data_IF_277699593008
#
_entry.id   IF_277699593008
#
_cell.length_a   1.000
_cell.length_b   1.000
_cell.length_c   1.000
_cell.angle_alpha   90.00
_cell.angle_beta   90.00
_cell.angle_gamma   90.00
#
_symmetry.space_group_name_H-M   'P 1'
#
loop_
_entity.id
_entity.type
_entity.pdbx_description
1 polymer ?
#
# COMPACT_ATOMS: atom_id res chain seq x y z
N UNK A 1 9.22 -38.54 2.26
CA UNK A 1 8.19 -37.69 2.67
C UNK A 1 7.17 -37.65 1.92
N UNK A 2 5.51 -37.57 2.12
CA UNK A 2 4.91 -37.65 2.12
C UNK A 2 4.73 -35.73 2.21
N UNK A 3 4.76 -35.17 0.95
CA UNK A 3 3.90 -33.55 1.11
C UNK A 3 2.45 -33.73 1.00
N UNK A 4 1.79 -33.35 2.09
CA UNK A 4 0.59 -33.44 1.89
C UNK A 4 -0.25 -32.49 1.29
N UNK A 5 0.04 -32.23 0.17
CA UNK A 5 -0.60 -31.44 -0.83
C UNK A 5 -2.35 -31.50 -0.26
N UNK A 6 -2.34 -30.06 0.80
CA UNK A 6 -3.63 -29.62 1.25
C UNK A 6 -4.76 -29.27 0.10
N UNK A 7 -5.61 -30.07 0.14
CA UNK A 7 -6.62 -29.62 -1.05
C UNK A 7 -7.41 -27.70 -0.74
N UNK A 8 -7.43 -27.46 -1.76
CA UNK A 8 -8.46 -25.92 -1.61
C UNK A 8 -9.41 -25.92 -0.72
N UNK A 9 -9.68 -26.92 -0.73
CA UNK A 9 -11.11 -28.07 -0.09
C UNK A 9 -10.86 -28.22 1.84
N UNK A 10 -9.67 -28.73 1.99
CA UNK A 10 -9.52 -28.96 3.20
C UNK A 10 -8.52 -27.73 3.64
N UNK A 11 -7.74 -26.14 2.96
CA UNK A 11 -7.60 -25.20 3.59
C UNK A 11 -8.85 -24.27 4.12
N UNK A 12 -10.04 -24.32 3.43
CA UNK A 12 -11.21 -24.32 3.74
C UNK A 12 -11.85 -24.47 4.85
N UNK A 13 -11.77 -25.20 5.03
CA UNK A 13 -12.48 -26.11 6.19
C UNK A 13 -11.90 -25.98 7.47
N UNK A 14 -10.10 -25.53 7.74
CA UNK A 14 -9.91 -24.77 8.60
C UNK A 14 -9.66 -23.99 9.16
N UNK A 15 -10.04 -23.10 7.78
CA UNK A 15 -9.92 -21.37 8.17
C UNK A 15 -11.70 -21.32 8.47
N UNK A 16 -12.70 -22.07 8.15
CA UNK A 16 -14.46 -21.79 8.70
C UNK A 16 -14.43 -22.33 10.07
N UNK A 17 -13.68 -22.95 10.48
CA UNK A 17 -13.26 -23.26 11.96
C UNK A 17 -12.50 -22.37 12.87
N UNK A 18 -11.57 -22.22 12.36
CA UNK A 18 -11.03 -20.74 12.92
C UNK A 18 -11.77 -19.90 13.09
N UNK A 19 -12.56 -19.09 13.80
CA UNK A 19 -12.85 -17.93 14.03
C UNK A 19 -12.21 -16.75 13.52
N UNK A 20 -12.13 -16.54 12.45
CA UNK A 20 -10.79 -15.22 12.17
C UNK A 20 -11.57 -14.29 11.57
N UNK A 21 -11.28 -12.99 12.29
CA UNK A 21 -11.56 -11.72 11.73
C UNK A 21 -10.95 -11.62 10.16
N UNK A 22 -11.23 -12.03 9.09
CA UNK A 22 -10.73 -11.40 8.10
C UNK A 22 -10.67 -10.00 8.32
N UNK A 23 -11.83 -9.52 8.60
CA UNK A 23 -12.03 -7.92 8.49
C UNK A 23 -10.95 -6.94 9.29
N UNK A 24 -10.06 -7.38 10.61
CA UNK A 24 -9.14 -7.27 11.47
C UNK A 24 -7.67 -7.39 10.64
N UNK A 25 -7.63 -8.53 9.94
CA UNK A 25 -6.51 -8.89 9.53
C UNK A 25 -6.41 -7.80 8.35
N UNK A 26 -7.34 -7.71 7.60
CA UNK A 26 -7.24 -7.04 6.48
C UNK A 26 -6.15 -5.50 7.09
N UNK A 27 -7.12 -5.13 8.20
CA UNK A 27 -6.74 -3.43 8.33
C UNK A 27 -5.04 -3.89 9.41
N UNK A 28 -5.09 -5.08 9.63
CA UNK A 28 -4.06 -4.82 10.28
C UNK A 28 -2.67 -4.88 9.17
N UNK A 29 -3.04 -5.91 7.96
CA UNK A 29 -2.29 -6.19 7.01
C UNK A 29 -1.95 -4.90 6.34
N UNK A 30 -3.19 -3.88 6.22
CA UNK A 30 -3.10 -2.48 5.59
C UNK A 30 -1.96 -1.70 6.65
N UNK A 31 -2.07 -1.41 7.85
CA UNK A 31 -0.94 -1.04 8.59
C UNK A 31 0.55 -1.31 8.65
N UNK A 32 0.81 -2.35 8.18
CA UNK A 32 2.12 -3.40 7.73
C UNK A 32 2.44 -2.64 6.66
N UNK A 33 1.95 -2.46 5.58
CA UNK A 33 2.34 -1.91 4.19
C UNK A 33 2.45 -0.25 4.52
N UNK A 34 1.53 0.04 5.19
CA UNK A 34 1.63 1.65 5.92
C UNK A 34 3.47 1.79 6.98
N UNK A 35 4.10 1.07 6.83
CA UNK A 35 5.59 1.45 7.35
C UNK A 35 6.73 1.19 6.51
N UNK A 36 5.81 1.64 5.20
CA UNK A 36 6.60 2.15 4.05
C UNK A 36 6.19 3.35 3.24
N UNK A 37 6.21 3.87 2.60
CA UNK A 37 5.39 4.95 1.81
C UNK A 37 4.76 4.19 0.72
N UNK A 38 2.91 4.66 0.86
CA UNK A 38 2.07 4.12 0.15
C UNK A 38 1.02 4.76 0.06
N UNK A 39 0.58 4.49 -1.59
CA UNK A 39 -0.67 5.55 -2.17
C UNK A 39 -2.12 4.29 -1.65
N UNK A 40 -2.81 5.11 -1.85
CA UNK A 40 -4.09 4.69 -0.97
C UNK A 40 -4.80 3.45 -2.07
N UNK A 41 -4.49 3.83 -3.94
CA UNK A 41 -4.94 3.09 -4.78
C UNK A 41 -3.97 1.82 -4.49
N UNK A 42 -3.07 2.10 -4.60
CA UNK A 42 -1.96 0.84 -4.43
C UNK A 42 -2.13 0.00 -3.12
N UNK A 43 -2.65 0.39 -2.42
CA UNK A 43 -2.29 -0.18 -1.07
C UNK A 43 -3.94 -0.97 -1.27
N UNK A 44 -5.02 -0.54 -1.72
CA UNK A 44 -6.06 -0.91 -1.95
C UNK A 44 -5.78 -2.55 -3.25
N UNK A 45 -5.37 -2.09 -4.30
CA UNK A 45 -4.86 -3.21 -4.89
C UNK A 45 -4.23 -4.26 -4.27
N UNK A 46 -3.36 -3.75 -3.66
CA UNK A 46 -2.28 -4.98 -2.86
C UNK A 46 -2.96 -5.82 -2.32
N UNK A 47 -4.12 -4.96 -1.39
CA UNK A 47 -4.94 -6.34 -0.09
C UNK A 47 -5.93 -7.40 -1.15
N UNK A 48 -6.19 -6.84 -2.12
CA UNK A 48 -7.24 -7.65 -3.11
C UNK A 48 -6.56 -8.54 -3.70
N UNK A 49 -5.35 -7.93 -4.47
CA UNK A 49 -4.85 -8.79 -5.67
C UNK A 49 -4.19 -10.05 -5.00
N UNK A 50 -2.68 -9.19 -4.04
CA UNK A 50 -1.77 -9.68 -3.37
C UNK A 50 -2.26 -11.04 -2.43
N UNK A 51 -2.53 -10.29 -1.65
CA UNK A 51 -3.49 -10.45 -0.03
C UNK A 51 -4.62 -11.23 -0.36
N UNK A 52 -5.36 -11.33 -1.26
CA UNK A 52 -6.79 -11.88 -1.32
C UNK A 52 -7.89 -11.68 -0.52
N UNK A 53 -7.53 -10.57 0.06
CA UNK A 53 -8.89 -9.93 0.93
C UNK A 53 -10.20 -9.95 -0.24
N UNK A 54 -11.22 -10.17 0.36
CA UNK A 54 -12.21 -9.66 -0.28
C UNK A 54 -12.73 -8.16 -0.30
N UNK A 55 -13.23 -7.79 -1.33
CA UNK A 55 -13.20 -5.83 -1.38
C UNK A 55 -14.27 -5.46 -0.23
N UNK A 56 -15.04 -6.10 0.74
CA UNK A 56 -15.76 -5.62 1.87
C UNK A 56 -14.57 -5.67 3.22
N UNK A 57 -13.44 -7.00 3.05
CA UNK A 57 -12.38 -6.61 4.17
C UNK A 57 -12.04 -5.71 3.96
N UNK A 58 -11.36 -5.16 2.69
CA UNK A 58 -10.63 -4.41 2.24
C UNK A 58 -11.30 -2.36 2.77
N UNK A 59 -12.51 -3.10 2.29
CA UNK A 59 -13.55 -1.60 2.79
C UNK A 59 -13.38 -1.16 4.44
N UNK A 60 -13.36 -2.29 4.98
CA UNK A 60 -13.47 -2.31 6.23
C UNK A 60 -11.84 -1.36 6.73
N UNK A 61 -10.84 -2.47 6.16
CA UNK A 61 -9.62 -1.93 6.61
C UNK A 61 -9.08 -0.45 5.96
N UNK A 62 -9.58 0.03 5.15
CA UNK A 62 -9.48 1.45 4.61
C UNK A 62 -10.39 2.64 4.82
N UNK A 63 -11.41 2.14 5.96
CA UNK A 63 -12.58 3.01 6.50
C UNK A 63 -11.64 3.13 7.90
N UNK A 64 -11.34 2.01 8.73
CA UNK A 64 -10.25 1.99 9.96
C UNK A 64 -8.93 2.35 9.56
N UNK A 65 -8.30 2.76 8.87
CA UNK A 65 -6.82 3.29 8.48
C UNK A 65 -6.86 4.35 8.89
N UNK A 66 -5.94 4.98 9.37
CA UNK A 66 -5.95 6.78 9.40
C UNK A 66 -4.36 7.00 9.05
N UNK A 67 -4.50 7.18 7.77
CA UNK A 67 -3.52 7.86 7.31
C UNK A 67 -3.26 8.82 6.47
N UNK A 68 -2.89 10.40 6.43
CA UNK A 68 -2.05 11.05 5.36
C UNK A 68 -1.57 10.97 4.00
N UNK A 69 -2.59 10.57 2.81
CA UNK A 69 -2.09 9.96 1.94
C UNK A 69 -0.81 10.92 1.15
N UNK A 70 -1.18 12.50 2.14
CA UNK A 70 -0.12 13.40 0.94
C UNK A 70 1.12 13.22 1.63
N UNK A 71 1.13 12.85 2.64
CA UNK A 71 2.06 12.97 3.54
C UNK A 71 3.03 11.67 3.62
N UNK A 72 1.88 10.42 3.21
CA UNK A 72 3.17 9.34 2.27
C UNK A 72 3.22 9.54 0.85
N UNK A 73 2.81 10.60 0.19
CA UNK A 73 3.34 10.87 -1.23
C UNK A 73 4.83 11.71 -1.10
N UNK A 74 4.58 12.78 0.09
CA UNK A 74 6.03 13.39 0.26
C UNK A 74 6.94 12.53 0.81
N UNK A 75 6.57 11.67 1.91
CA UNK A 75 7.60 10.31 2.23
C UNK A 75 8.54 9.70 1.33
N UNK A 76 7.65 9.23 0.21
CA UNK A 76 7.91 8.59 -1.28
C UNK A 76 8.56 9.87 -1.74
N UNK A 77 8.85 10.37 -2.51
CA UNK A 77 9.80 11.26 -3.19
C UNK A 77 10.66 11.81 -2.50
N UNK A 78 10.48 11.79 -1.18
CA UNK A 78 12.03 11.91 -0.09
C UNK A 78 12.62 10.70 -0.52
N UNK A 79 12.12 9.39 -0.43
CA UNK A 79 12.74 8.13 -0.84
C UNK A 79 13.26 8.03 -2.15
N UNK A 80 12.86 8.57 -2.89
CA UNK A 80 13.11 8.32 -4.05
C UNK A 80 14.67 9.52 -4.75
N UNK A 81 14.61 10.56 -3.80
CA UNK A 81 15.80 11.77 -3.78
C UNK A 81 17.32 10.89 -2.96
N UNK A 82 16.80 9.84 -1.75
CA UNK A 82 18.13 9.52 -1.31
C UNK A 82 18.68 7.83 -2.06
N UNK A 83 17.74 7.30 -3.29
CA UNK A 83 17.92 6.50 -3.97
C UNK A 83 18.89 6.78 -5.29
N UNK A 84 18.44 7.88 -6.01
CA UNK A 84 19.07 8.87 -7.40
C UNK A 84 18.70 10.24 -6.92
N UNK A 85 19.92 11.41 -7.58
CA UNK A 85 19.81 12.29 -7.93
C UNK A 85 18.18 12.73 -8.85
N UNK A 86 17.02 12.72 -8.50
CA UNK A 86 15.67 13.14 -10.28
C UNK A 86 15.67 14.20 -10.02
N UNK A 87 15.21 14.74 -11.02
CA UNK A 87 14.15 16.20 -11.32
C UNK A 87 13.05 15.86 -11.01
N UNK A 88 12.40 16.80 -10.47
CA UNK A 88 10.67 17.26 -9.80
C UNK A 88 9.93 16.66 -10.99
N UNK A 89 10.25 17.04 -12.23
CA UNK A 89 9.41 16.42 -13.42
C UNK A 89 9.69 14.69 -13.26
N UNK A 90 10.34 14.03 -12.76
CA UNK A 90 10.88 12.62 -12.91
C UNK A 90 10.34 11.96 -11.38
N UNK A 91 10.11 12.74 -10.28
CA UNK A 91 9.93 12.19 -8.85
C UNK A 91 8.21 12.00 -9.64
N UNK A 92 7.55 13.85 -9.75
CA UNK A 92 6.36 13.36 -9.93
C UNK A 92 5.92 12.10 -11.02
N UNK A 93 6.02 12.20 -12.08
CA UNK A 93 5.96 10.98 -13.26
C UNK A 93 6.05 9.63 -12.31
N UNK A 94 6.81 9.67 -11.73
CA UNK A 94 7.19 8.17 -10.61
C UNK A 94 6.02 8.40 -9.82
N UNK A 95 5.78 9.36 -8.87
CA UNK A 95 4.09 9.06 -7.81
C UNK A 95 3.08 8.77 -8.89
N UNK A 96 2.79 9.52 -9.88
CA UNK A 96 1.50 9.36 -10.27
C UNK A 96 1.67 7.74 -11.07
N UNK A 97 2.67 7.22 -12.05
CA UNK A 97 2.87 6.22 -12.83
C UNK A 97 2.70 5.25 -12.02
N UNK A 98 4.14 5.22 -11.38
CA UNK A 98 3.92 4.00 -10.81
C UNK A 98 3.46 3.96 -9.18
N UNK A 99 3.71 5.11 -8.54
CA UNK A 99 3.05 4.79 -6.85
C UNK A 99 1.51 4.84 -6.62
N UNK A 100 1.37 5.48 -8.52
CA UNK A 100 -0.51 5.28 -7.87
C UNK A 100 -1.40 6.81 -6.92
N UNK A 101 0.21 7.75 -6.65
CA UNK A 101 -0.48 8.44 -5.69
C UNK A 101 -1.61 9.32 -7.13
N UNK A 102 -2.70 10.19 -6.10
CA UNK A 102 -3.04 11.25 -7.42
C UNK A 102 -2.12 12.35 -7.35
N UNK A 103 -2.87 13.23 -8.78
CA UNK A 103 -2.27 14.38 -8.82
C UNK A 103 -2.01 15.42 -8.26
N UNK A 104 -3.00 15.36 -7.55
CA UNK A 104 -3.08 16.35 -5.98
C UNK A 104 -2.21 15.90 -5.06
N UNK A 105 -1.85 14.82 -4.24
CA UNK A 105 -1.01 14.43 -3.62
C UNK A 105 0.64 14.41 -4.42
N UNK A 106 0.70 14.07 -5.35
CA UNK A 106 2.02 14.04 -6.51
C UNK A 106 2.38 15.74 -6.06
N UNK A 107 1.94 16.50 -7.00
CA UNK A 107 1.80 18.04 -6.48
C UNK A 107 2.60 18.04 -5.13
N UNK A 108 1.48 18.17 -4.43
CA UNK A 108 1.83 18.29 -2.49
C UNK A 108 3.14 17.67 -2.28
N UNK A 109 3.03 16.72 -2.96
CA UNK A 109 5.05 16.04 -2.65
C UNK A 109 6.31 16.83 -3.12
N UNK A 110 6.12 17.00 -4.31
CA UNK A 110 7.09 18.39 -4.99
C UNK A 110 7.27 19.30 -4.22
N UNK A 111 6.03 19.82 -3.91
CA UNK A 111 6.20 21.28 -2.85
C UNK A 111 6.63 21.15 -2.11
N UNK A 112 6.33 19.41 -1.12
CA UNK A 112 6.51 20.31 0.42
C UNK A 112 7.60 19.04 1.16
N UNK A 113 8.22 17.91 -0.23
CA UNK A 113 9.32 17.46 0.22
C UNK A 113 10.84 18.08 0.28
N UNK A 114 11.73 17.76 1.19
CA UNK A 114 12.84 18.27 1.39
C UNK A 114 13.52 17.62 0.73
N UNK A 115 14.01 18.11 -0.48
CA UNK A 115 14.69 17.77 -1.37
C UNK A 115 15.11 18.73 -2.38
N UNK A 116 16.87 18.50 -2.29
CA UNK A 116 17.57 19.69 -3.00
C UNK A 116 17.39 19.55 -4.52
N UNK A 117 16.31 20.17 -5.62
CA UNK A 117 15.92 20.14 -6.59
C UNK A 117 17.38 21.00 -7.61
N UNK A 118 17.96 21.79 -7.22
CA UNK A 118 19.06 22.62 -7.55
C UNK A 118 20.15 21.51 -7.41
N UNK A 119 20.30 21.02 -9.10
CA UNK A 119 21.43 20.21 -9.35
C UNK A 119 21.95 20.53 -10.29
#
# INVERSE_FOLDING_TARGET
MRRYKLSEDDAQYVVDKLDIDWKEQALLEAKGYLRSPFSKEKLVWQLINMEKFTQEEVDYAMENISSDWKEEAVKKAEDYSKVAKLTKERVFELLINVDKFTQEEAEYAIEHAKIDWTN
#
